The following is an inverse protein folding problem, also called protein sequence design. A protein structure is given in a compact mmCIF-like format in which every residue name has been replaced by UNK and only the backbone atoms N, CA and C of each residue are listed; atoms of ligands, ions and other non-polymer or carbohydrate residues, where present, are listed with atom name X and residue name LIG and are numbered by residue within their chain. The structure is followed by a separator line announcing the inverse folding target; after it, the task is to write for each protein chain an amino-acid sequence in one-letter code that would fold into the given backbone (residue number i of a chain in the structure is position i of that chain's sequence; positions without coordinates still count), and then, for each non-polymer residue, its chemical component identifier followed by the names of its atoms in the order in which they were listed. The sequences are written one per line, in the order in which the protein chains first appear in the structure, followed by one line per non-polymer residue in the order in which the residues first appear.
data_IF_926391465356
#
_entry.id   IF_926391465356
#
_cell.length_a   1.000
_cell.length_b   1.000
_cell.length_c   1.000
_cell.angle_alpha   90.00
_cell.angle_beta   90.00
_cell.angle_gamma   90.00
#
_symmetry.space_group_name_H-M   'P 1'
#
loop_
_entity.id
_entity.type
_entity.pdbx_description
1 polymer ?
#
# COMPACT_ATOMS: atom_id res chain seq x y z
N UNK A 1 2.29 26.76 -14.63
CA UNK A 1 2.87 25.57 -14.42
C UNK A 1 2.52 24.02 -15.29
N UNK A 2 3.59 23.32 -15.57
CA UNK A 2 3.16 22.18 -16.37
C UNK A 2 2.72 21.46 -15.25
N UNK A 3 1.39 20.87 -15.13
CA UNK A 3 1.06 19.56 -14.53
C UNK A 3 2.14 18.56 -15.11
N UNK A 4 3.22 18.46 -14.26
CA UNK A 4 4.05 17.05 -14.25
C UNK A 4 3.09 15.70 -13.51
N UNK A 5 2.09 15.48 -14.19
CA UNK A 5 1.55 14.16 -13.60
C UNK A 5 2.53 13.18 -14.29
N UNK A 6 2.72 11.62 -13.41
CA UNK A 6 3.62 10.45 -13.91
C UNK A 6 2.63 10.06 -14.64
N UNK A 7 3.34 9.74 -15.77
CA UNK A 7 2.43 8.66 -17.18
C UNK A 7 2.13 7.46 -16.22
N UNK A 8 1.32 6.65 -16.95
CA UNK A 8 0.52 5.38 -16.56
C UNK A 8 2.34 4.12 -16.54
N UNK A 9 3.00 4.51 -17.46
CA UNK A 9 4.16 3.87 -17.96
C UNK A 9 5.45 3.98 -16.20
N UNK A 10 4.98 5.46 -16.21
CA UNK A 10 6.22 5.54 -15.08
C UNK A 10 5.60 5.38 -13.81
N UNK A 11 4.40 5.52 -13.41
CA UNK A 11 3.79 4.59 -11.82
C UNK A 11 4.65 3.81 -12.48
N UNK A 12 4.11 2.92 -13.07
CA UNK A 12 4.65 1.02 -13.37
C UNK A 12 6.04 0.72 -13.03
N UNK A 13 6.63 1.33 -13.57
CA UNK A 13 8.40 1.37 -13.77
C UNK A 13 8.71 1.71 -12.29
N UNK A 14 8.25 1.91 -11.79
CA UNK A 14 7.84 3.09 -10.25
C UNK A 14 7.95 2.01 -8.90
N UNK A 15 6.61 1.15 -9.74
CA UNK A 15 6.11 0.02 -8.63
C UNK A 15 7.07 -1.49 -8.94
N UNK A 16 7.45 -1.03 -10.04
CA UNK A 16 8.27 -2.07 -10.33
C UNK A 16 9.30 -2.18 -9.47
N UNK A 17 10.55 -1.03 -9.84
CA UNK A 17 11.50 -0.94 -9.00
C UNK A 17 11.29 -1.29 -7.34
N UNK A 18 10.55 -0.71 -6.60
CA UNK A 18 10.48 -1.08 -5.16
C UNK A 18 9.95 -1.71 -4.95
N UNK A 19 9.40 -2.81 -5.96
CA UNK A 19 8.71 -4.49 -5.83
C UNK A 19 10.19 -4.96 -5.47
N UNK A 20 11.05 -5.24 -6.55
CA UNK A 20 12.19 -5.94 -6.72
C UNK A 20 13.08 -5.89 -5.27
N UNK A 21 13.13 -4.09 -4.60
CA UNK A 21 13.52 -3.36 -3.43
C UNK A 21 12.96 -4.54 -2.11
N UNK A 22 11.62 -4.28 -2.63
CA UNK A 22 10.87 -4.76 -1.28
C UNK A 22 11.09 -6.69 -0.72
N UNK A 23 11.40 -7.36 -2.31
CA UNK A 23 11.38 -8.72 -2.60
C UNK A 23 12.24 -8.80 -1.79
N UNK A 24 14.48 -8.09 -2.41
CA UNK A 24 15.25 -8.42 -1.92
C UNK A 24 15.21 -7.95 -0.45
N UNK A 25 14.67 -7.10 0.42
CA UNK A 25 14.53 -6.37 1.36
C UNK A 25 13.88 -7.56 2.73
N UNK A 26 12.72 -8.44 2.02
CA UNK A 26 12.31 -9.23 2.86
C UNK A 26 13.44 -10.85 2.85
N UNK A 27 14.03 -11.02 2.00
CA UNK A 27 14.49 -12.18 1.71
C UNK A 27 16.03 -12.00 2.52
N UNK A 28 16.37 -10.43 3.45
CA UNK A 28 17.42 -10.38 4.00
C UNK A 28 16.68 -10.59 5.17
N UNK A 29 17.97 -11.27 5.93
CA UNK A 29 18.00 -11.81 7.58
C UNK A 29 17.68 -10.18 8.10
N UNK A 30 16.68 -10.04 9.09
CA UNK A 30 17.09 -9.01 10.05
C UNK A 30 18.55 -8.66 11.50
N UNK A 31 19.15 -7.90 11.11
CA UNK A 31 20.35 -7.75 12.73
C UNK A 31 19.80 -8.15 13.74
N UNK A 32 20.28 -8.30 14.60
CA UNK A 32 19.98 -8.94 15.67
C UNK A 32 19.52 -7.88 16.65
N UNK A 33 20.17 -6.14 16.48
CA UNK A 33 19.41 -5.24 17.27
C UNK A 33 18.11 -5.00 17.00
N UNK A 34 17.01 -5.08 15.80
CA UNK A 34 16.34 -4.93 15.11
C UNK A 34 14.60 -6.01 15.64
N UNK A 35 15.17 -7.28 15.73
CA UNK A 35 14.43 -8.60 16.16
C UNK A 35 13.48 -7.93 16.90
N UNK A 36 13.42 -7.26 17.46
CA UNK A 36 12.60 -6.57 19.09
C UNK A 36 11.56 -5.77 18.28
N UNK A 37 11.44 -5.16 17.44
CA UNK A 37 10.60 -4.39 16.23
C UNK A 37 10.41 -5.49 14.96
N UNK A 38 10.49 -6.69 14.84
CA UNK A 38 10.61 -6.84 13.34
C UNK A 38 8.52 -6.76 12.91
N UNK A 39 8.01 -6.81 13.80
CA UNK A 39 6.50 -7.27 14.04
C UNK A 39 6.08 -5.88 13.75
N UNK A 40 6.53 -4.59 14.44
CA UNK A 40 5.92 -2.96 13.98
C UNK A 40 6.54 -3.11 12.77
N UNK A 41 7.98 -2.91 12.23
CA UNK A 41 8.60 -2.74 11.15
C UNK A 41 7.60 -3.45 9.88
N UNK A 42 7.50 -4.83 10.29
CA UNK A 42 6.20 -5.18 8.90
C UNK A 42 5.08 -4.87 8.75
N UNK A 43 4.31 -4.15 10.10
CA UNK A 43 3.27 -3.48 10.12
C UNK A 43 3.15 -1.94 9.74
N UNK A 44 4.58 -1.77 9.54
CA UNK A 44 4.84 -0.46 9.10
C UNK A 44 5.33 -0.04 7.88
N UNK A 45 5.61 -1.13 7.38
CA UNK A 45 6.04 -1.73 5.92
C UNK A 45 4.42 -1.83 5.16
N UNK A 46 3.54 -2.75 5.58
CA UNK A 46 2.55 -2.97 5.03
C UNK A 46 1.37 -1.95 5.05
N UNK A 47 1.79 -0.85 5.91
CA UNK A 47 0.79 0.62 5.92
C UNK A 47 1.40 1.53 4.84
N UNK A 48 2.78 1.33 4.77
CA UNK A 48 3.21 2.27 3.49
C UNK A 48 3.45 1.97 2.33
N UNK A 49 3.38 0.81 2.23
CA UNK A 49 3.46 -0.06 1.06
C UNK A 49 1.76 0.11 0.31
N UNK A 50 0.52 -0.38 1.01
CA UNK A 50 -0.81 0.28 1.05
C UNK A 50 -0.89 1.74 0.60
N UNK A 51 -0.33 2.73 1.32
CA UNK A 51 -0.14 3.88 1.09
C UNK A 51 0.33 4.21 -0.32
N UNK A 52 1.65 4.20 -0.33
CA UNK A 52 2.39 4.40 -1.92
C UNK A 52 1.55 3.75 -2.98
N UNK A 53 0.74 2.67 -3.21
CA UNK A 53 -0.17 1.97 -3.71
C UNK A 53 -1.16 2.78 -4.56
N UNK A 54 -2.22 3.39 -3.33
CA UNK A 54 -2.97 4.02 -2.91
C UNK A 54 -2.92 5.26 -3.75
N UNK A 55 -1.74 6.12 -3.56
CA UNK A 55 -1.44 7.55 -4.18
C UNK A 55 -1.16 7.28 -5.21
N UNK A 56 -1.07 6.31 -5.96
CA UNK A 56 -0.28 6.36 -7.23
C UNK A 56 -1.23 5.41 -8.25
N UNK A 57 -2.07 4.99 -7.72
CA UNK A 57 -3.03 4.23 -8.37
C UNK A 57 -4.53 4.30 -8.68
N UNK A 58 -4.82 4.66 -6.87
CA UNK A 58 -6.40 4.19 -6.51
C UNK A 58 -6.85 6.03 -6.77
N UNK A 59 -6.50 6.88 -6.32
CA UNK A 59 -7.10 8.04 -5.92
C UNK A 59 -8.40 7.89 -4.84
N UNK A 60 -9.77 8.18 -5.08
CA UNK A 60 -11.15 8.04 -4.58
C UNK A 60 -11.63 6.70 -4.79
N UNK A 61 -10.96 5.77 -5.59
CA UNK A 61 -11.93 4.49 -6.22
C UNK A 61 -11.58 3.30 -5.27
N UNK A 62 -13.40 3.02 -4.56
CA UNK A 62 -12.90 1.86 -3.47
C UNK A 62 -12.67 0.76 -3.96
N UNK A 63 -13.10 0.57 -5.41
CA UNK A 63 -12.77 -1.02 -6.13
C UNK A 63 -10.72 -1.41 -5.61
N UNK A 64 -10.24 -0.25 -6.18
CA UNK A 64 -8.64 -0.51 -6.66
C UNK A 64 -8.20 -0.36 -5.06
N UNK A 65 -8.50 0.48 -4.23
CA UNK A 65 -8.46 0.35 -2.54
C UNK A 65 -8.09 -1.27 -2.30
N UNK A 66 -9.24 -1.69 -2.55
CA UNK A 66 -9.59 -3.59 -1.94
C UNK A 66 -9.21 -4.13 -2.97
N UNK A 67 -8.45 -4.12 -4.20
CA UNK A 67 -7.56 -5.03 -4.89
C UNK A 67 -6.21 -4.67 -4.47
N UNK A 68 -5.98 -3.46 -4.33
CA UNK A 68 -4.23 -3.47 -3.51
C UNK A 68 -4.11 -3.90 -2.01
N UNK A 69 -5.17 -3.72 -1.32
CA UNK A 69 -5.28 -4.67 -0.03
C UNK A 69 -5.34 -6.25 -0.09
N UNK A 70 -6.29 -6.58 -0.93
CA UNK A 70 -5.96 -8.37 -1.43
C UNK A 70 -4.49 -8.30 -1.38
N UNK A 71 -3.78 -8.17 -2.81
CA UNK A 71 -2.49 -8.31 -3.37
C UNK A 71 -1.73 -7.98 -2.15
N UNK A 72 -1.65 -7.11 -1.38
CA UNK A 72 -0.41 -6.79 -0.44
C UNK A 72 -0.75 -8.40 0.78
N UNK A 73 -1.74 -8.42 1.00
CA UNK A 73 -2.04 -9.51 1.98
C UNK A 73 -1.72 -10.56 1.69
N UNK A 74 -1.66 -10.77 0.07
CA UNK A 74 -1.65 -12.01 -0.36
C UNK A 74 -0.47 -12.16 -0.83
N UNK A 75 0.33 -11.44 -1.08
CA UNK A 75 2.05 -11.12 -1.14
C UNK A 75 2.36 -11.49 0.09
N UNK A 76 1.98 -10.83 1.23
CA UNK A 76 2.98 -11.24 2.59
C UNK A 76 2.51 -12.95 2.88
N UNK A 77 1.72 -13.07 2.67
CA UNK A 77 1.46 -15.04 2.93
C UNK A 77 2.33 -15.34 1.76
N UNK A 78 2.72 -14.60 1.01
CA UNK A 78 3.73 -15.67 -0.54
C UNK A 78 5.26 -15.22 0.06
N UNK A 79 5.29 -14.64 0.37
CA UNK A 79 6.60 -14.01 0.95
C UNK A 79 7.22 -15.38 2.02
N UNK A 80 6.22 -15.37 3.54
CA UNK A 80 6.59 -16.36 4.15
C UNK A 80 6.81 -17.64 3.50
N UNK A 81 5.41 -18.15 2.88
CA UNK A 81 5.75 -19.62 2.22
C UNK A 81 6.97 -19.78 1.25
N UNK A 82 7.52 -18.76 0.61
CA UNK A 82 8.89 -18.42 -0.12
C UNK A 82 9.88 -18.69 0.69
N UNK A 83 10.15 -18.26 2.04
CA UNK A 83 10.88 -18.38 2.91
C UNK A 83 10.83 -19.47 3.54
N UNK A 84 10.01 -20.45 4.06
CA UNK A 84 9.77 -21.59 4.37
C UNK A 84 10.27 -22.52 3.37
N UNK A 85 9.86 -22.67 2.03
CA UNK A 85 9.85 -23.51 0.52
C UNK A 85 11.87 -23.29 0.86
N UNK A 86 12.29 -22.25 0.78
CA UNK A 86 13.47 -21.99 0.32
C UNK A 86 14.30 -22.67 1.50
N UNK A 87 13.58 -23.02 2.76
CA UNK A 87 14.38 -23.74 3.81
C UNK A 87 14.45 -24.77 3.76
N UNK A 88 13.61 -25.67 3.07
CA UNK A 88 12.96 -27.09 2.64
C UNK A 88 14.09 -27.17 1.54
N UNK A 89 14.15 -26.38 0.78
CA UNK A 89 14.64 -26.64 -0.62
C UNK A 89 16.29 -26.83 -0.56
N UNK A 90 17.04 -25.95 0.49
CA UNK A 90 18.64 -25.44 0.68
C UNK A 90 18.64 -26.60 1.74
N UNK A 91 17.67 -27.16 2.08
CA UNK A 91 17.90 -28.01 3.63
C UNK A 91 18.54 -27.78 4.53
N UNK A 92 18.57 -26.03 4.69
CA UNK A 92 19.69 -25.29 5.62
C UNK A 92 18.42 -24.03 5.91
N UNK A 93 18.29 -23.92 7.00
CA UNK A 93 17.74 -22.71 7.79
C UNK A 93 18.64 -21.57 7.42
N UNK A 94 18.14 -20.57 6.40
CA UNK A 94 18.55 -19.42 5.44
C UNK A 94 17.53 -18.12 5.95
N UNK A 95 16.54 -18.68 6.53
CA UNK A 95 15.38 -17.72 6.34
C UNK A 95 14.44 -18.33 7.51
N UNK A 96 13.51 -16.90 7.89
CA UNK A 96 12.19 -17.22 8.60
C UNK A 96 11.57 -18.75 8.10
N UNK A 97 10.81 -19.61 10.13
CA UNK A 97 9.78 -20.30 9.53
C UNK A 97 8.58 -19.36 9.20
N UNK A 98 7.58 -19.82 8.58
CA UNK A 98 6.38 -19.03 8.33
C UNK A 98 6.12 -18.93 9.54
N UNK A 99 5.40 -17.57 9.97
CA UNK A 99 5.10 -17.00 10.98
C UNK A 99 3.57 -16.78 10.95
N UNK A 100 2.71 -17.08 11.45
CA UNK A 100 1.03 -16.31 11.24
C UNK A 100 0.87 -15.33 12.21
N UNK A 101 1.74 -14.52 12.66
CA UNK A 101 1.74 -13.73 14.00
C UNK A 101 2.72 -12.39 12.57
N UNK A 102 3.45 -12.73 11.80
CA UNK A 102 3.76 -11.68 10.87
C UNK A 102 2.73 -11.37 9.65
N UNK A 103 1.84 -12.15 9.87
CA UNK A 103 0.86 -12.17 8.62
C UNK A 103 -0.43 -11.36 9.64
N UNK A 104 -0.72 -11.78 10.74
CA UNK A 104 -1.58 -10.59 11.82
C UNK A 104 -0.68 -9.12 11.75
N UNK A 105 0.57 -9.11 11.85
CA UNK A 105 1.09 -7.71 11.99
C UNK A 105 0.87 -6.94 10.63
N UNK A 106 1.35 -7.56 9.65
CA UNK A 106 0.67 -7.32 7.84
C UNK A 106 -1.13 -6.86 8.14
N UNK A 107 -1.44 -7.61 7.96
CA UNK A 107 -2.56 -7.28 8.58
C UNK A 107 -3.29 -5.98 9.16
N UNK A 108 -2.47 -6.02 10.22
CA UNK A 108 -2.81 -4.28 11.15
C UNK A 108 -2.30 -3.64 10.51
N UNK A 109 -1.31 -3.31 9.51
CA UNK A 109 -0.53 -2.28 8.87
C UNK A 109 -1.77 -2.18 7.44
N UNK A 110 -2.35 -3.07 7.16
CA UNK A 110 -3.23 -2.69 5.85
C UNK A 110 -4.53 -2.08 6.84
N UNK A 111 -4.75 -3.19 7.48
CA UNK A 111 -6.31 -2.42 8.10
C UNK A 111 -5.91 -0.66 8.81
N UNK A 112 -4.88 -0.30 9.47
CA UNK A 112 -4.47 0.58 9.84
C UNK A 112 -4.40 1.99 8.78
N UNK A 113 -4.38 1.36 7.69
CA UNK A 113 -4.29 2.24 6.31
C UNK A 113 -5.51 2.62 5.51
N UNK A 114 -6.08 1.31 5.61
CA UNK A 114 -7.54 1.21 5.05
C UNK A 114 -8.20 2.17 5.56
N UNK A 115 -8.06 2.37 7.24
CA UNK A 115 -9.44 3.28 7.80
C UNK A 115 -8.78 4.90 7.92
N UNK A 116 -7.69 5.17 7.63
CA UNK A 116 -7.02 6.26 7.37
C UNK A 116 -7.58 6.88 6.07
N UNK A 117 -7.30 6.28 5.07
CA UNK A 117 -7.77 6.53 3.69
C UNK A 117 -9.58 6.17 3.82
N UNK A 118 -10.19 5.24 4.13
CA UNK A 118 -11.99 5.42 4.26
C UNK A 118 -12.23 7.14 5.01
N UNK A 119 -11.56 7.49 6.12
CA UNK A 119 -11.87 8.62 7.07
C UNK A 119 -11.24 9.87 5.67
N UNK A 120 -10.86 10.04 5.04
CA UNK A 120 -9.61 11.25 4.02
C UNK A 120 -10.44 10.97 3.05
N UNK A 121 -11.14 9.90 2.38
CA UNK A 121 -12.01 9.77 1.33
C UNK A 121 -13.69 10.10 1.45
N UNK A 122 -14.07 9.71 2.39
CA UNK A 122 -15.16 10.19 3.33
C UNK A 122 -15.53 11.40 3.64
N UNK A 123 -13.97 12.11 3.92
CA UNK A 123 -14.16 13.54 4.34
C UNK A 123 -13.85 14.02 2.96
N UNK A 124 -13.59 14.44 1.87
CA UNK A 124 -13.42 14.24 0.59
C UNK A 124 -14.72 14.63 -0.09
N UNK A 125 -15.15 13.23 -0.11
CA UNK A 125 -17.06 13.07 -0.77
C UNK A 125 -17.76 13.71 0.32
N UNK A 126 -17.78 14.30 1.43
CA UNK A 126 -18.72 15.06 2.65
C UNK A 126 -18.33 16.82 2.09
N UNK A 127 -16.69 17.48 1.28
CA UNK A 127 -16.89 18.63 1.35
C UNK A 127 -17.69 18.74 -0.15
N UNK A 128 -17.10 17.98 -0.87
CA UNK A 128 -17.71 18.37 -2.50
C UNK A 128 -18.97 18.38 -2.31
N UNK A 129 -20.00 17.29 -1.77
CA UNK A 129 -21.31 17.61 -1.50
C UNK A 129 -21.30 18.87 -1.14
N UNK A 130 -21.00 19.09 -0.07
CA UNK A 130 -21.39 20.49 0.59
C UNK A 130 -20.90 21.44 0.11
N UNK A 131 -20.22 21.81 -0.77
CA UNK A 131 -19.75 22.61 -2.17
C UNK A 131 -20.65 22.87 -2.71
N UNK A 132 -21.66 21.52 -3.79
CA UNK A 132 -22.46 21.64 -4.72
C UNK A 132 -23.87 22.41 -4.46
N UNK A 133 -24.27 22.12 -2.87
CA UNK A 133 -25.35 22.15 -2.23
C UNK A 133 -25.38 23.95 -2.45
N UNK A 134 -24.33 24.77 -2.03
CA UNK A 134 -23.53 25.72 -1.58
C UNK A 134 -23.74 26.98 -3.05
N UNK A 135 -24.13 26.42 -4.06
CA UNK A 135 -24.16 26.72 -5.13
C UNK A 135 -23.44 27.81 -5.60
N UNK A 136 -21.77 27.34 -5.12
CA UNK A 136 -20.24 28.24 -5.42
C UNK A 136 -19.96 27.72 -6.60
N UNK A 137 -20.34 26.47 -6.99
CA UNK A 137 -19.72 26.12 -8.39
C UNK A 137 -20.41 26.82 -9.47
N UNK A 138 -21.35 27.25 -9.30
CA UNK A 138 -22.10 28.07 -10.74
C UNK A 138 -21.58 29.82 -10.86
N UNK A 139 -20.87 30.35 -9.78
CA UNK A 139 -20.26 31.59 -9.42
C UNK A 139 -18.49 31.68 -10.48
N UNK A 140 -17.95 30.65 -10.84
CA UNK A 140 -16.64 30.58 -11.40
C UNK A 140 -16.77 31.15 -12.81
N UNK A 141 -16.13 32.35 -13.10
CA UNK A 141 -16.26 32.76 -14.35
C UNK A 141 -15.44 31.75 -15.08
N UNK A 142 -15.69 30.91 -15.88
CA UNK A 142 -15.36 30.41 -16.99
C UNK A 142 -16.10 29.06 -17.54
N UNK A 143 -17.39 28.63 -17.05
CA UNK A 143 -18.63 27.88 -17.67
C UNK A 143 -19.67 28.79 -18.63
N UNK A 144 -18.87 29.29 -19.41
CA UNK A 144 -20.40 29.59 -20.50
C UNK A 144 -19.88 28.27 -21.84
N UNK A 145 -21.13 27.93 -22.13
CA UNK A 145 -20.85 26.74 -23.34
C UNK A 145 -19.60 26.72 -24.07
N UNK A 146 -19.77 25.34 -23.73
CA UNK A 146 -19.10 24.13 -25.23
C UNK A 146 -19.23 22.88 -24.52
#
# INVERSE_FOLDING_TARGET
MKNTSLTGTQKLLLAFFFFIVVVIGFMLKLPSAFRHVDKEMHAAFYFLAAAFLNLLFVGTKLFRHVLIFVVLYLFGAGIEAVQEYSNRFFRKRIHGRFDPEDLEWNLKGLVAFSILWLLYTGFVFLYKKSLDKTGAVESLPGKRDQ
#
